data_IF_069990671942
#
_entry.id   IF_069990671942
#
_cell.length_a   1.000
_cell.length_b   1.000
_cell.length_c   1.000
_cell.angle_alpha   90.00
_cell.angle_beta   90.00
_cell.angle_gamma   90.00
#
_symmetry.space_group_name_H-M   'P 1'
#
loop_
_entity.id
_entity.type
_entity.pdbx_description
1 polymer ?
#
# COMPACT_ATOMS: atom_id res chain seq x y z
N UNK A 1 6.41 18.11 2.32
CA UNK A 1 6.54 17.19 1.25
C UNK A 1 5.46 17.28 0.22
N UNK A 2 5.40 17.27 -1.02
CA UNK A 2 4.26 17.48 -1.95
C UNK A 2 4.33 16.41 -2.70
N UNK A 3 3.02 15.52 -3.13
CA UNK A 3 2.58 14.49 -4.03
C UNK A 3 2.73 15.23 -5.61
N UNK A 4 3.63 15.11 -6.71
CA UNK A 4 3.37 16.17 -8.23
C UNK A 4 2.54 15.27 -8.84
N UNK A 5 1.60 16.18 -9.49
CA UNK A 5 -0.01 16.18 -10.53
C UNK A 5 0.34 15.15 -11.25
N UNK A 6 1.71 14.56 -11.84
CA UNK A 6 2.08 13.71 -12.59
C UNK A 6 2.28 12.38 -11.91
N UNK A 7 1.91 12.49 -10.57
CA UNK A 7 2.65 11.19 -10.03
C UNK A 7 1.82 9.38 -10.87
N UNK A 8 0.63 10.01 -11.20
CA UNK A 8 0.03 9.01 -12.25
C UNK A 8 1.06 8.18 -13.69
N UNK A 9 1.85 8.87 -14.00
CA UNK A 9 2.95 8.25 -14.92
C UNK A 9 4.24 8.05 -13.96
N UNK A 10 4.65 8.41 -12.63
CA UNK A 10 5.60 8.05 -12.86
C UNK A 10 5.47 7.01 -11.39
N UNK A 11 4.47 6.78 -10.94
CA UNK A 11 4.23 5.56 -10.14
C UNK A 11 4.26 4.40 -10.71
N UNK A 12 5.41 4.00 -10.80
CA UNK A 12 5.90 2.02 -11.67
C UNK A 12 6.22 1.66 -10.56
N UNK A 13 5.57 -0.22 -10.63
CA UNK A 13 5.43 -0.87 -9.84
C UNK A 13 6.17 -1.28 -8.65
N UNK A 14 7.86 -1.00 -9.54
CA UNK A 14 8.89 -0.56 -8.38
C UNK A 14 8.75 0.89 -7.26
N UNK A 15 8.09 1.69 -7.79
CA UNK A 15 8.12 2.83 -6.84
C UNK A 15 7.13 2.36 -5.70
N UNK A 16 6.00 1.82 -6.45
CA UNK A 16 4.87 1.08 -5.46
C UNK A 16 5.37 0.27 -4.24
N UNK A 17 6.39 -0.78 -4.91
CA UNK A 17 6.85 -1.53 -3.84
C UNK A 17 8.01 -0.69 -2.88
N UNK A 18 8.64 0.15 -3.47
CA UNK A 18 9.93 0.92 -2.25
C UNK A 18 8.63 1.73 -1.28
N UNK A 19 7.60 1.99 -2.16
CA UNK A 19 6.61 2.95 -0.81
C UNK A 19 5.62 2.12 0.23
N UNK A 20 5.79 0.59 -0.26
CA UNK A 20 5.54 -0.44 0.34
C UNK A 20 6.40 -0.58 1.52
N UNK A 21 7.82 -1.10 1.19
CA UNK A 21 8.41 -1.39 2.12
C UNK A 21 9.06 -0.11 2.91
N UNK A 22 8.88 0.98 2.24
CA UNK A 22 9.70 2.23 3.29
C UNK A 22 8.46 2.44 4.47
N UNK A 23 7.37 2.64 4.03
CA UNK A 23 5.74 3.29 4.89
C UNK A 23 4.98 1.93 5.20
N UNK A 24 4.99 1.03 4.09
CA UNK A 24 3.78 -0.07 4.50
C UNK A 24 3.70 -0.75 5.94
N UNK A 25 2.87 -0.81 6.47
CA UNK A 25 2.69 -1.70 7.47
C UNK A 25 1.45 -2.38 7.83
N UNK A 26 1.86 -4.16 7.44
CA UNK A 26 0.64 -4.84 7.47
C UNK A 26 -0.30 -4.69 8.54
N UNK A 27 -1.47 -4.66 8.80
CA UNK A 27 -2.43 -4.66 9.67
C UNK A 27 -3.84 -5.79 9.33
N UNK A 28 -4.66 -5.86 10.53
CA UNK A 28 -5.74 -6.75 10.04
C UNK A 28 -6.43 -6.29 9.25
N UNK A 29 -6.56 -7.32 7.80
CA UNK A 29 -7.84 -6.77 6.51
C UNK A 29 -7.07 -6.09 5.81
N UNK A 30 -5.43 -5.99 5.50
CA UNK A 30 -4.92 -5.31 4.71
C UNK A 30 -3.58 -4.79 5.13
N UNK A 31 -3.06 -4.05 3.64
CA UNK A 31 -1.85 -3.00 4.26
C UNK A 31 -1.89 -1.69 4.59
N UNK A 32 -1.67 -0.81 5.60
CA UNK A 32 -1.72 0.57 5.89
C UNK A 32 -0.21 1.15 5.71
N UNK A 33 -0.22 2.20 4.32
CA UNK A 33 0.94 3.40 4.27
C UNK A 33 0.62 4.56 4.56
N UNK A 34 1.77 4.90 5.52
CA UNK A 34 2.06 5.91 6.51
C UNK A 34 2.21 7.00 5.62
N UNK A 35 1.33 8.03 5.72
CA UNK A 35 1.49 8.93 4.86
C UNK A 35 1.62 10.55 5.29
N UNK A 36 1.56 10.20 6.39
CA UNK A 36 1.49 11.49 7.94
C UNK A 36 2.18 12.68 7.21
N UNK A 37 3.56 12.40 6.31
CA UNK A 37 4.47 13.82 5.97
C UNK A 37 3.55 14.76 4.82
N UNK A 38 2.32 14.29 4.34
CA UNK A 38 1.36 14.78 3.19
C UNK A 38 0.25 15.05 3.33
N UNK A 39 -0.68 16.16 2.62
CA UNK A 39 -1.64 16.63 2.66
C UNK A 39 -2.86 15.95 2.40
N UNK A 40 -4.15 16.24 2.45
CA UNK A 40 -5.17 14.95 2.72
C UNK A 40 -5.39 14.75 0.94
N UNK A 41 -5.02 16.30 -0.04
CA UNK A 41 -4.88 16.47 -1.13
C UNK A 41 -4.09 15.60 -1.68
N UNK A 42 -2.64 15.22 -1.74
CA UNK A 42 -1.42 15.09 -1.95
C UNK A 42 -2.13 13.41 -1.66
N UNK A 43 -2.69 12.57 -0.54
CA UNK A 43 -2.74 11.15 -0.34
C UNK A 43 -4.22 10.81 -1.21
N UNK A 44 -5.03 11.80 -1.42
CA UNK A 44 -6.15 11.24 -2.14
C UNK A 44 -5.85 11.55 -3.59
N UNK A 45 -4.50 12.39 -4.18
CA UNK A 45 -3.91 12.23 -5.93
C UNK A 45 -3.32 10.56 -5.69
N UNK A 46 -3.19 10.16 -5.05
CA UNK A 46 -1.89 8.75 -4.64
C UNK A 46 -3.47 8.13 -4.78
N UNK A 47 -3.98 7.87 -3.66
CA UNK A 47 -5.74 7.07 -3.49
C UNK A 47 -6.03 6.58 -4.92
N UNK A 48 -6.49 7.88 -6.04
CA UNK A 48 -6.83 7.92 -7.15
C UNK A 48 -5.58 7.15 -8.23
N UNK A 49 -4.65 7.07 -8.38
CA UNK A 49 -3.50 6.52 -9.06
C UNK A 49 -3.90 4.96 -8.80
N UNK A 50 -3.56 4.52 -7.29
CA UNK A 50 -3.81 3.29 -6.89
C UNK A 50 -5.42 2.76 -7.67
N UNK A 51 -6.29 3.34 -7.43
CA UNK A 51 -7.45 2.61 -7.80
C UNK A 51 -7.36 2.88 -9.24
N UNK A 52 -6.98 3.30 -10.13
CA UNK A 52 -7.19 3.65 -11.51
C UNK A 52 -6.09 3.14 -12.26
N UNK A 53 -4.84 3.19 -11.62
CA UNK A 53 -3.83 2.28 -12.53
C UNK A 53 -3.50 1.07 -12.13
N UNK A 54 -3.62 0.96 -10.68
CA UNK A 54 -3.40 -0.86 -10.15
C UNK A 54 -4.72 -0.91 -10.38
N UNK A 55 -5.74 -0.94 -9.87
CA UNK A 55 -7.28 -1.62 -9.76
C UNK A 55 -7.20 -2.05 -8.05
N UNK A 56 -6.56 -1.54 -7.56
CA UNK A 56 -6.59 -1.97 -6.15
C UNK A 56 -7.42 -1.27 -5.39
N UNK A 57 -7.88 -1.73 -3.98
CA UNK A 57 -9.06 -0.92 -3.33
C UNK A 57 -8.47 -0.69 -2.17
N UNK A 58 -8.35 0.64 -2.27
CA UNK A 58 -7.61 1.40 -1.40
C UNK A 58 -8.77 2.78 -0.65
N UNK A 59 -8.53 3.35 0.39
CA UNK A 59 -9.23 4.20 1.23
C UNK A 59 -8.22 5.09 2.12
N UNK A 60 -8.53 6.56 1.94
CA UNK A 60 -8.11 7.33 2.72
C UNK A 60 -8.36 7.01 3.96
N UNK A 61 -7.60 6.65 5.11
CA UNK A 61 -7.59 7.15 6.64
C UNK A 61 -7.68 7.87 7.21
N UNK A 62 -8.02 9.00 8.29
CA UNK A 62 -7.63 9.74 9.19
C UNK A 62 -7.26 8.99 10.58
N UNK A 63 -5.93 8.77 10.89
CA UNK A 63 -5.24 8.82 12.22
C UNK A 63 -4.23 9.45 13.08
N UNK A 64 -5.25 10.03 13.77
CA UNK A 64 -4.27 10.87 14.70
C UNK A 64 -4.18 12.26 14.08
N UNK A 65 -5.29 12.42 13.10
CA UNK A 65 -5.57 13.27 12.03
C UNK A 65 -4.61 13.72 10.99
N UNK A 66 -3.71 13.11 10.85
CA UNK A 66 -2.61 12.43 9.53
C UNK A 66 -3.50 11.53 8.91
N UNK A 67 -3.37 11.56 7.39
CA UNK A 67 -3.96 11.16 6.48
C UNK A 67 -2.90 9.37 6.26
N UNK A 68 -3.98 8.60 6.01
CA UNK A 68 -2.74 7.15 5.75
C UNK A 68 -3.56 6.96 4.76
N UNK A 69 -3.02 5.57 4.02
CA UNK A 69 -3.77 4.69 2.50
C UNK A 69 -3.59 3.59 3.25
N UNK A 70 -5.17 2.93 3.34
CA UNK A 70 -5.52 1.56 3.51
C UNK A 70 -5.45 0.86 2.47
N UNK A 71 -5.25 0.00 2.06
CA UNK A 71 -5.18 -1.24 1.17
C UNK A 71 -5.51 -2.12 1.66
N UNK A 72 -6.87 -2.90 0.74
CA UNK A 72 -7.84 -3.84 1.51
C UNK A 72 -7.08 -5.26 1.22
N UNK A 73 -7.54 -6.33 2.13
CA UNK A 73 -7.19 -7.47 1.93
C UNK A 73 -7.70 -8.23 0.10
N UNK A 74 -8.43 -7.66 0.20
CA UNK A 74 -9.10 -8.18 -1.15
C UNK A 74 -8.16 -7.73 -2.33
N UNK A 75 -7.31 -7.02 -2.74
CA UNK A 75 -6.82 -6.49 -3.36
C UNK A 75 -5.11 -6.92 -3.22
N UNK A 76 -4.90 -7.70 -1.74
CA UNK A 76 -3.47 -8.45 -1.54
C UNK A 76 -2.77 -8.98 -2.87
N UNK A 77 -3.58 -9.64 -3.32
CA UNK A 77 -3.45 -10.97 -3.80
C UNK A 77 -2.60 -10.43 -5.51
N UNK A 78 -3.40 -9.43 -6.21
CA UNK A 78 -3.23 -8.23 -6.90
C UNK A 78 -2.06 -7.36 -6.55
N UNK A 79 -1.65 -6.99 -5.43
CA UNK A 79 -0.83 -6.06 -5.08
C UNK A 79 0.17 -6.50 -5.37
N UNK A 80 0.74 -8.12 -4.46
CA UNK A 80 1.98 -8.79 -4.39
C UNK A 80 2.04 -9.43 -5.86
N UNK A 81 0.95 -9.77 -6.68
CA UNK A 81 1.45 -10.23 -8.16
C UNK A 81 2.39 -9.03 -8.99
N UNK A 82 1.77 -7.52 -9.06
CA UNK A 82 2.58 -7.16 -9.37
C UNK A 82 3.83 -6.42 -8.43
N UNK A 83 4.42 -6.23 -7.30
CA UNK A 83 5.41 -5.44 -7.06
C UNK A 83 6.18 -6.87 -6.25
N UNK A 84 6.01 -7.97 -6.13
CA UNK A 84 7.08 -9.10 -5.64
C UNK A 84 8.19 -8.85 -6.27
N UNK A 85 8.41 -8.73 -7.72
CA UNK A 85 9.40 -9.06 -7.94
C UNK A 85 10.49 -8.00 -7.30
N UNK A 86 9.92 -6.87 -6.99
CA UNK A 86 10.90 -5.57 -6.61
C UNK A 86 10.96 -5.73 -5.18
N UNK A 87 10.22 -6.20 -4.39
CA UNK A 87 10.08 -6.44 -2.77
C UNK A 87 11.61 -7.22 -2.48
N UNK A 88 12.42 -6.48 -1.32
CA UNK A 88 13.82 -7.47 -1.22
C UNK A 88 13.33 -9.00 -0.08
N UNK A 89 13.97 -9.68 -0.34
CA UNK A 89 13.62 -10.94 0.61
C UNK A 89 13.25 -10.56 2.40
N UNK A 90 14.06 -9.83 2.86
CA UNK A 90 13.89 -9.67 4.05
C UNK A 90 12.82 -8.57 4.36
N UNK A 91 11.96 -7.96 3.40
CA UNK A 91 10.80 -7.27 3.62
C UNK A 91 9.52 -8.09 2.88
N UNK A 92 9.33 -9.54 2.88
CA UNK A 92 8.71 -10.30 2.28
C UNK A 92 7.32 -10.33 3.49
N UNK A 93 8.10 -9.97 4.56
CA UNK A 93 7.18 -9.89 5.61
C UNK A 93 5.92 -8.85 5.53
N UNK A 94 6.12 -7.78 5.02
CA UNK A 94 5.44 -6.62 4.52
C UNK A 94 4.29 -7.44 4.00
N UNK A 95 4.42 -8.25 3.13
CA UNK A 95 2.97 -8.31 2.14
C UNK A 95 2.31 -9.87 3.10
N UNK A 96 2.43 -10.42 4.18
CA UNK A 96 1.85 -11.36 4.40
C UNK A 96 0.75 -10.52 6.16
N UNK A 97 -0.23 -10.89 4.95
CA UNK A 97 -1.53 -10.87 5.95
C UNK A 97 -1.68 -11.71 7.00
N UNK A 98 -2.10 -10.94 8.46
CA UNK A 98 -2.43 -11.91 8.99
C UNK A 98 -3.20 -13.05 9.18
N UNK A 99 -4.07 -12.88 8.14
CA UNK A 99 -4.99 -13.88 8.17
C UNK A 99 -4.32 -15.16 7.66
N UNK A 100 -3.26 -14.97 6.99
CA UNK A 100 -2.82 -16.08 6.37
C UNK A 100 -1.68 -16.79 7.16
N UNK A 101 -1.60 -16.42 8.33
CA UNK A 101 -0.84 -16.73 9.37
C UNK A 101 -1.55 -17.61 9.89
N UNK A 102 -2.88 -17.50 10.68
CA UNK A 102 -3.90 -18.00 11.18
C UNK A 102 -4.14 -19.64 10.33
N UNK A 103 -4.76 -19.14 8.85
CA UNK A 103 -4.14 -20.55 8.31
C UNK A 103 -3.32 -21.40 8.30
N UNK A 104 -1.95 -20.74 8.16
CA UNK A 104 -0.87 -21.94 8.02
C UNK A 104 -0.75 -22.80 9.84
N UNK A 105 -1.08 -22.23 10.61
CA UNK A 105 -1.22 -22.47 12.34
C UNK A 105 -2.40 -23.61 12.29
N UNK A 106 -3.27 -23.66 11.53
CA UNK A 106 -4.39 -24.68 11.29
C UNK A 106 -3.97 -25.74 10.76
N UNK A 107 -2.94 -26.21 10.57
CA UNK A 107 -2.70 -27.31 9.75
C UNK A 107 -1.51 -27.84 10.24
#
# INVERSE_FOLDING_TARGET
KIVPENIYRILAPVSLAHLIMADGTAVSGGIRICTDSFTVQDVVRLVNVLIIKYRLKCTLHMVDNKPRIFISSKSMDLLSSIINPYIVPSMKYKLITQSSISSQIKK
#
